data_IF_767492834766
#
_entry.id   IF_767492834766
#
_cell.length_a   1.000
_cell.length_b   1.000
_cell.length_c   1.000
_cell.angle_alpha   90.00
_cell.angle_beta   90.00
_cell.angle_gamma   90.00
#
_symmetry.space_group_name_H-M   'P 1'
#
loop_
_entity.id
_entity.type
_entity.pdbx_description
1 polymer ?
#
# COMPACT_ATOMS: atom_id res chain seq x y z
N UNK A 1 16.63 -8.45 14.03
CA UNK A 1 15.81 -9.08 15.25
C UNK A 1 15.74 -10.34 14.49
N UNK A 2 15.02 -10.97 16.00
CA UNK A 2 15.28 -12.34 16.53
C UNK A 2 14.16 -12.97 16.00
N UNK A 3 14.38 -13.75 15.25
CA UNK A 3 13.22 -14.76 14.32
C UNK A 3 12.08 -15.01 15.46
N UNK A 4 12.90 -15.60 16.52
CA UNK A 4 11.50 -16.34 17.65
C UNK A 4 10.72 -14.75 18.15
N UNK A 5 11.16 -14.04 17.97
CA UNK A 5 10.48 -12.16 18.35
C UNK A 5 9.43 -12.09 17.51
N UNK A 6 9.70 -12.24 16.04
CA UNK A 6 8.85 -12.19 15.02
C UNK A 6 7.91 -13.11 14.84
N UNK A 7 8.31 -14.27 14.86
CA UNK A 7 7.25 -15.55 15.45
C UNK A 7 6.14 -15.13 16.47
N UNK A 8 6.65 -14.57 17.61
CA UNK A 8 5.75 -14.52 18.77
C UNK A 8 4.95 -13.06 17.99
N UNK A 9 5.53 -11.95 17.88
CA UNK A 9 4.38 -10.74 17.20
C UNK A 9 3.36 -11.84 16.07
N UNK A 10 4.02 -12.65 15.32
CA UNK A 10 3.03 -12.84 14.04
C UNK A 10 1.97 -13.94 14.78
N UNK A 11 2.54 -14.59 16.17
CA UNK A 11 0.99 -15.56 16.62
C UNK A 11 0.20 -14.49 17.10
N UNK A 12 -0.20 -13.29 17.71
CA UNK A 12 -0.63 -12.33 18.42
C UNK A 12 -1.26 -11.31 17.11
N UNK A 13 -0.62 -10.50 16.47
CA UNK A 13 -0.68 -9.83 15.05
C UNK A 13 -0.22 -10.20 14.10
N UNK A 14 -0.90 -11.67 13.68
CA UNK A 14 -1.02 -11.74 11.96
C UNK A 14 -1.13 -11.12 10.93
N UNK A 15 0.19 -11.11 9.82
CA UNK A 15 -0.80 -10.38 8.44
C UNK A 15 -1.79 -10.68 7.73
N UNK A 16 -2.53 -9.85 7.63
CA UNK A 16 -4.09 -9.71 6.99
C UNK A 16 -4.14 -8.95 5.70
N UNK A 17 -4.66 -9.55 4.62
CA UNK A 17 -5.13 -9.29 3.18
C UNK A 17 -5.53 -7.52 3.52
N UNK A 18 -5.12 -6.79 3.20
CA UNK A 18 -5.69 -5.49 3.30
C UNK A 18 -6.85 -5.10 3.03
N UNK A 19 -7.40 -5.73 1.96
CA UNK A 19 -8.64 -5.93 1.40
C UNK A 19 -10.16 -6.63 2.29
N UNK A 20 -10.25 -7.71 2.17
CA UNK A 20 -10.88 -8.68 2.58
C UNK A 20 -10.44 -9.16 4.92
N UNK A 21 -9.15 -8.80 4.93
CA UNK A 21 -8.83 -8.92 6.45
C UNK A 21 -8.55 -10.45 6.59
N UNK A 22 -8.44 -11.43 5.75
CA UNK A 22 -8.06 -12.53 5.75
C UNK A 22 -6.78 -12.83 6.48
N UNK A 23 -6.69 -13.50 6.88
CA UNK A 23 -5.21 -13.78 7.88
C UNK A 23 -4.14 -14.27 6.59
N UNK A 24 -3.14 -14.10 6.85
CA UNK A 24 -1.78 -14.77 5.83
C UNK A 24 -0.38 -15.23 6.75
N UNK A 25 0.15 -15.67 6.08
CA UNK A 25 1.11 -16.56 6.69
C UNK A 25 2.42 -15.16 6.24
N UNK A 26 2.34 -14.19 5.42
CA UNK A 26 3.45 -13.38 4.84
C UNK A 26 2.41 -11.65 4.66
N UNK A 27 2.61 -10.54 5.43
CA UNK A 27 2.43 -9.54 4.35
C UNK A 27 2.45 -9.44 3.12
N UNK A 28 1.01 -8.80 2.30
CA UNK A 28 0.55 -8.59 0.86
C UNK A 28 -0.78 -9.15 1.01
N UNK A 29 -1.19 -8.94 -0.20
CA UNK A 29 -2.96 -9.45 -0.41
C UNK A 29 -2.92 -10.94 -0.73
N UNK A 30 -3.88 -11.43 -0.24
CA UNK A 30 -4.86 -13.06 -0.39
C UNK A 30 -4.90 -13.45 -2.24
N UNK A 31 -4.72 -14.35 -2.39
CA UNK A 31 -4.62 -15.05 -3.68
C UNK A 31 -6.35 -14.59 -4.01
N UNK A 32 -7.63 -14.53 -3.56
CA UNK A 32 -8.71 -14.01 -3.48
C UNK A 32 -8.67 -12.86 -4.58
N UNK A 33 -8.18 -11.80 -3.13
CA UNK A 33 -8.33 -10.28 -3.95
C UNK A 33 -7.62 -10.09 -5.07
N UNK A 34 -6.43 -10.56 -5.06
CA UNK A 34 -5.40 -10.64 -6.38
C UNK A 34 -5.82 -10.74 -7.43
N UNK A 35 -6.80 -11.42 -7.48
CA UNK A 35 -7.89 -11.60 -8.49
C UNK A 35 -9.30 -11.01 -9.31
N UNK A 36 -9.45 -10.75 -8.14
CA UNK A 36 -10.67 -9.72 -8.23
C UNK A 36 -10.75 -7.93 -7.71
N UNK A 37 -9.64 -7.41 -7.31
CA UNK A 37 -9.39 -6.04 -7.47
C UNK A 37 -9.26 -5.67 -9.08
N UNK A 38 -9.36 -4.25 -8.80
CA UNK A 38 -9.36 -3.63 -9.82
C UNK A 38 -8.33 -2.70 -10.36
N UNK A 39 -7.36 -4.07 -10.89
CA UNK A 39 -6.09 -3.31 -11.47
C UNK A 39 -6.34 -2.32 -12.98
N UNK A 40 -5.58 -1.58 -12.58
CA UNK A 40 -5.18 -0.62 -14.32
C UNK A 40 -4.35 -1.46 -14.64
N UNK A 41 -4.75 -1.46 -16.44
CA UNK A 41 -4.31 -2.38 -17.50
C UNK A 41 -3.02 -1.33 -17.28
N UNK A 42 -1.96 -2.18 -17.79
CA UNK A 42 -0.31 -1.28 -18.14
C UNK A 42 -0.58 -0.48 -18.93
N UNK A 43 -1.44 -0.18 -19.55
CA UNK A 43 -1.72 0.74 -21.14
C UNK A 43 -2.04 2.01 -20.31
N UNK A 44 -3.10 1.95 -19.18
CA UNK A 44 -3.45 2.87 -18.78
C UNK A 44 -3.26 4.16 -17.27
N UNK A 45 -1.41 3.65 -16.96
CA UNK A 45 -0.94 3.67 -15.93
C UNK A 45 -0.21 5.18 -15.91
N UNK A 46 -0.26 5.70 -17.13
CA UNK A 46 0.78 6.90 -17.40
C UNK A 46 -0.84 7.84 -17.76
N UNK A 47 -0.58 9.01 -16.80
CA UNK A 47 -1.29 10.11 -16.68
C UNK A 47 0.50 11.45 -17.48
N UNK A 48 0.28 11.69 -18.10
CA UNK A 48 1.08 12.87 -18.49
C UNK A 48 0.68 14.54 -18.19
N UNK A 49 1.04 14.81 -17.47
CA UNK A 49 0.65 16.71 -17.56
C UNK A 49 2.15 17.42 -18.02
N UNK A 50 2.21 17.39 -18.75
CA UNK A 50 3.40 18.52 -19.21
C UNK A 50 4.64 17.73 -19.36
N UNK A 51 5.11 17.04 -18.29
CA UNK A 51 6.53 16.76 -17.53
C UNK A 51 6.42 15.48 -16.13
N UNK A 52 5.24 15.11 -16.06
CA UNK A 52 5.16 14.37 -14.96
C UNK A 52 4.35 13.00 -15.74
N UNK A 53 4.93 11.96 -15.11
CA UNK A 53 4.29 10.70 -15.53
C UNK A 53 4.34 9.94 -14.18
N UNK A 54 2.61 9.56 -13.93
CA UNK A 54 1.90 8.89 -12.85
C UNK A 54 1.60 7.40 -13.21
N UNK A 55 1.82 6.79 -11.96
CA UNK A 55 1.25 5.36 -12.07
C UNK A 55 0.64 5.31 -11.09
N UNK A 56 -0.19 3.85 -11.42
CA UNK A 56 -1.12 3.64 -9.85
C UNK A 56 -1.30 1.95 -9.90
N UNK A 57 -1.47 1.10 -9.17
CA UNK A 57 -1.51 -0.23 -9.54
C UNK A 57 -3.71 -0.62 -9.59
N UNK A 58 -3.94 0.01 -8.77
CA UNK A 58 -5.74 -0.04 -8.52
C UNK A 58 -6.52 1.16 -8.88
N UNK A 59 -7.44 0.96 -9.69
CA UNK A 59 -8.53 1.98 -9.87
C UNK A 59 -8.91 1.87 -8.16
N UNK A 60 -9.45 3.66 -7.67
CA UNK A 60 -9.72 4.13 -6.69
C UNK A 60 -11.27 3.77 -6.37
N UNK A 61 -12.12 2.31 -6.20
CA UNK A 61 -13.18 1.84 -5.99
C UNK A 61 -13.22 0.79 -5.03
N UNK A 62 -14.17 0.29 -4.76
CA UNK A 62 -14.73 -0.63 -3.85
C UNK A 62 -14.13 -0.96 -2.75
N UNK A 63 -13.54 -2.10 -2.23
CA UNK A 63 -12.79 -2.51 -1.38
C UNK A 63 -10.88 -1.63 -1.30
N UNK A 64 -10.89 -1.11 -2.48
CA UNK A 64 -9.66 -0.57 -2.52
C UNK A 64 -9.43 1.24 -1.82
N UNK A 65 -10.58 1.50 -2.13
CA UNK A 65 -11.34 3.05 -1.67
C UNK A 65 -11.48 2.54 0.12
N UNK A 66 -12.20 1.67 0.53
CA UNK A 66 -12.19 1.78 1.60
C UNK A 66 -11.04 0.92 2.84
N UNK A 67 -9.94 0.29 2.38
CA UNK A 67 -8.53 -0.08 2.63
C UNK A 67 -7.32 1.45 2.60
N UNK A 68 -7.78 2.00 1.87
CA UNK A 68 -7.52 3.23 1.78
C UNK A 68 -7.89 4.27 2.49
N UNK A 69 -9.42 4.41 2.82
CA UNK A 69 -9.88 5.02 4.22
C UNK A 69 -9.52 4.59 5.49
N UNK A 70 -9.21 3.58 5.43
CA UNK A 70 -9.06 2.68 6.90
C UNK A 70 -7.33 3.22 7.11
N UNK A 71 -6.65 3.22 6.34
CA UNK A 71 -5.25 4.19 6.49
C UNK A 71 -5.05 5.27 6.89
N UNK A 72 -6.03 5.61 6.13
CA UNK A 72 -5.77 7.49 6.14
C UNK A 72 -6.23 7.81 7.28
N UNK A 73 -7.43 7.27 7.83
CA UNK A 73 -8.65 7.83 8.98
C UNK A 73 -8.90 6.71 10.03
N UNK A 74 -9.11 5.90 9.87
CA UNK A 74 -9.15 4.46 11.11
C UNK A 74 -8.27 3.90 11.40
N UNK A 75 -7.31 4.29 11.71
CA UNK A 75 -5.52 3.37 12.90
C UNK A 75 -5.18 2.61 12.01
N UNK A 76 -5.61 2.98 10.61
CA UNK A 76 -4.71 0.98 9.65
C UNK A 76 -3.41 1.13 9.57
N UNK A 77 -2.57 1.66 10.30
CA UNK A 77 -1.21 1.98 10.17
C UNK A 77 -0.51 0.43 9.73
N UNK A 78 -0.81 -0.77 10.25
CA UNK A 78 -0.70 -1.99 9.35
C UNK A 78 -0.97 -2.31 8.07
N UNK A 79 -1.78 -1.29 7.73
CA UNK A 79 -2.12 -1.56 5.90
C UNK A 79 -1.32 -0.58 5.00
N UNK A 80 -0.34 -0.31 5.51
CA UNK A 80 0.87 0.47 4.90
C UNK A 80 1.93 0.00 4.48
N UNK A 81 2.42 -1.13 5.01
CA UNK A 81 3.13 -2.02 4.83
C UNK A 81 2.86 -2.86 3.08
N UNK A 82 1.90 -3.61 2.92
CA UNK A 82 1.51 -3.97 2.11
C UNK A 82 0.80 -3.07 0.89
N UNK A 83 0.64 -2.04 1.27
CA UNK A 83 0.43 -0.72 0.30
C UNK A 83 1.55 -0.26 -0.23
N UNK A 84 2.75 -0.48 0.74
CA UNK A 84 4.15 -0.18 0.14
C UNK A 84 4.25 -1.04 -0.94
N UNK A 85 4.39 -2.29 -0.62
CA UNK A 85 4.38 -3.48 -1.83
C UNK A 85 4.06 -3.33 -2.93
N UNK A 86 2.92 -2.90 -2.82
CA UNK A 86 2.33 -2.86 -4.14
C UNK A 86 2.46 -1.57 -4.78
N UNK A 87 2.68 -0.16 -4.12
CA UNK A 87 3.51 0.87 -5.18
C UNK A 87 5.05 0.12 -5.23
N UNK A 88 5.63 -0.47 -4.76
CA UNK A 88 6.59 -0.85 -4.65
C UNK A 88 7.54 -1.29 -6.18
N UNK A 89 6.09 -2.21 -6.68
CA UNK A 89 5.78 -3.70 -7.62
C UNK A 89 5.56 -2.60 -8.89
N UNK A 90 4.39 -1.82 -8.13
CA UNK A 90 4.09 -0.94 -10.38
C UNK A 90 5.21 0.11 -10.43
N UNK A 91 5.79 0.75 -9.52
CA UNK A 91 7.05 1.55 -9.86
C UNK A 91 8.01 0.87 -10.22
N UNK A 92 8.61 -0.29 -10.41
CA UNK A 92 9.36 -1.13 -10.90
C UNK A 92 8.84 -2.36 -12.17
N UNK A 93 7.70 -2.12 -12.03
CA UNK A 93 7.02 -2.67 -13.69
C UNK A 93 6.82 -1.16 -14.40
N UNK A 94 6.83 -0.10 -14.13
CA UNK A 94 6.29 1.00 -14.53
C UNK A 94 7.32 1.98 -15.22
N UNK A 95 8.37 1.85 -14.18
CA UNK A 95 9.67 3.18 -14.40
C UNK A 95 10.78 2.06 -14.87
N UNK A 96 10.82 0.93 -14.71
CA UNK A 96 12.08 0.35 -15.05
C UNK A 96 13.23 0.11 -14.30
N UNK A 97 13.66 0.95 -13.15
CA UNK A 97 14.72 1.34 -12.22
C UNK A 97 15.02 2.70 -12.64
N UNK A 98 14.64 3.56 -13.86
CA UNK A 98 14.78 4.96 -13.98
C UNK A 98 14.67 5.75 -13.06
N UNK A 99 14.64 5.68 -11.98
CA UNK A 99 15.01 6.71 -10.98
C UNK A 99 16.11 6.26 -9.97
N UNK A 100 16.47 7.49 -8.81
CA UNK A 100 17.56 6.88 -8.21
C UNK A 100 17.07 7.41 -6.76
N UNK A 101 16.02 8.34 -6.49
CA UNK A 101 15.70 9.02 -5.33
C UNK A 101 14.00 9.32 -5.04
N UNK A 102 13.26 8.41 -4.17
CA UNK A 102 12.27 8.09 -3.86
C UNK A 102 11.88 9.19 -2.56
N UNK A 103 11.02 10.10 -3.02
CA UNK A 103 10.28 10.80 -2.13
C UNK A 103 8.80 11.19 -1.57
N UNK A 104 8.13 11.36 -1.14
CA UNK A 104 6.96 11.64 -0.38
C UNK A 104 5.96 13.18 -0.06
N UNK A 105 4.69 13.24 -0.38
CA UNK A 105 4.26 14.42 -0.10
C UNK A 105 3.66 14.07 1.54
N UNK A 106 4.74 14.74 2.25
CA UNK A 106 4.15 14.82 4.09
C UNK A 106 2.86 15.57 4.85
N UNK A 107 2.37 14.48 5.29
CA UNK A 107 1.46 14.69 5.81
C UNK A 107 1.15 16.27 7.16
N UNK A 108 0.52 17.11 7.20
CA UNK A 108 0.25 17.85 8.31
C UNK A 108 0.48 17.76 9.48
N UNK A 109 1.64 18.65 9.96
CA UNK A 109 1.71 18.44 11.45
C UNK A 109 0.41 18.11 12.27
N UNK A 110 -1.09 18.88 12.27
CA UNK A 110 -2.12 18.67 12.41
C UNK A 110 -2.88 17.44 12.40
N UNK A 111 -2.68 16.88 11.33
CA UNK A 111 -3.13 15.28 10.52
C UNK A 111 -2.09 14.34 11.46
N UNK A 112 -0.76 14.25 11.44
CA UNK A 112 0.25 13.68 12.27
C UNK A 112 0.01 13.35 13.57
N UNK A 113 -0.53 14.73 14.28
CA UNK A 113 -1.12 14.20 15.94
C UNK A 113 -2.23 13.90 16.03
N UNK A 114 -3.32 13.83 14.85
CA UNK A 114 -4.77 13.36 14.70
C UNK A 114 -3.88 11.76 14.42
N UNK A 115 -3.17 11.37 13.60
CA UNK A 115 -3.02 9.68 13.04
C UNK A 115 -2.61 9.04 13.75
N UNK A 116 -1.13 10.11 14.14
CA UNK A 116 -0.29 8.90 14.99
C UNK A 116 0.91 8.54 13.72
N UNK A 117 0.58 8.67 12.62
CA UNK A 117 1.80 8.26 11.42
C UNK A 117 1.53 9.07 10.11
N UNK A 118 2.74 9.07 9.28
CA UNK A 118 2.55 9.26 8.48
C UNK A 118 2.22 8.24 7.17
N UNK A 119 1.34 8.30 6.44
CA UNK A 119 0.68 7.01 5.85
C UNK A 119 1.39 7.11 4.59
N UNK A 120 2.26 8.30 3.85
CA UNK A 120 2.82 8.67 3.35
C UNK A 120 4.51 7.95 3.05
N UNK A 121 5.09 7.73 4.08
CA UNK A 121 5.89 7.77 4.26
C UNK A 121 6.82 5.96 5.05
#
# INVERSE_FOLDING_TARGET
>A
MNRLFESLINLFFPPKCPFCGKVLDTVGVCSKCEKDLPWLPEEQVVMTDKDLTCAAPLWYEGAVREALLRLKFRGGSALAEPFGELLARCAAERFGGEFDTVTWVPVSQKRLETRGYDQSR
#
